data_IF_234749122216
#
_entry.id   IF_234749122216
#
_cell.length_a   1.000
_cell.length_b   1.000
_cell.length_c   1.000
_cell.angle_alpha   90.00
_cell.angle_beta   90.00
_cell.angle_gamma   90.00
#
_symmetry.space_group_name_H-M   'P 1'
#
loop_
_entity.id
_entity.type
_entity.pdbx_description
1 polymer ?
#
# COMPACT_ATOMS: atom_id res chain seq x y z
N UNK A 1 15.55 -10.63 -19.60
CA UNK A 1 14.37 -11.21 -19.13
C UNK A 1 13.37 -10.30 -19.02
N UNK A 2 12.08 -10.86 -18.90
CA UNK A 2 11.16 -9.54 -18.22
C UNK A 2 11.17 -9.65 -16.93
N UNK A 3 11.24 -8.47 -16.39
CA UNK A 3 11.43 -7.84 -15.05
C UNK A 3 9.98 -8.88 -14.03
N UNK A 4 10.19 -9.54 -13.02
CA UNK A 4 8.79 -9.62 -11.83
C UNK A 4 7.97 -8.62 -11.33
N UNK A 5 6.65 -8.28 -11.93
CA UNK A 5 5.70 -7.68 -11.16
C UNK A 5 5.26 -8.05 -10.48
N UNK A 6 5.81 -7.40 -9.54
CA UNK A 6 5.35 -7.62 -7.92
C UNK A 6 3.75 -6.73 -7.49
N UNK A 7 2.92 -6.31 -7.28
CA UNK A 7 1.90 -5.84 -6.48
C UNK A 7 1.86 -5.75 -5.02
N UNK A 8 1.87 -5.35 -4.30
CA UNK A 8 1.95 -5.12 -2.73
C UNK A 8 0.20 -3.91 -2.58
N UNK A 9 -0.91 -4.93 -1.92
CA UNK A 9 -1.87 -4.14 -1.57
C UNK A 9 -2.11 -4.39 -0.28
N UNK A 10 -3.02 -2.92 0.36
CA UNK A 10 -2.54 -2.65 2.00
C UNK A 10 -1.42 -1.77 2.39
N UNK A 11 -0.87 -2.08 3.20
CA UNK A 11 0.45 -1.64 4.08
C UNK A 11 0.52 0.07 4.20
N UNK A 12 -1.31 0.24 4.33
CA UNK A 12 -1.30 1.80 4.65
C UNK A 12 -2.59 2.03 5.57
N UNK A 13 -2.78 2.94 5.95
CA UNK A 13 -3.64 3.42 7.24
C UNK A 13 -3.82 5.17 7.61
N UNK A 14 -5.37 5.27 8.00
CA UNK A 14 -4.79 7.00 8.70
C UNK A 14 -5.28 6.73 10.12
N UNK A 15 -4.47 7.28 10.79
CA UNK A 15 -4.77 7.53 12.34
C UNK A 15 -5.42 8.86 12.36
N UNK A 16 -6.75 8.60 12.76
CA UNK A 16 -7.29 10.07 13.50
C UNK A 16 -6.95 10.08 15.16
N UNK A 17 -6.70 11.23 15.64
CA UNK A 17 -6.65 11.36 17.16
C UNK A 17 -7.40 12.54 17.44
N UNK A 18 -7.79 12.21 18.80
CA UNK A 18 -8.53 13.18 19.11
C UNK A 18 -7.96 14.15 20.64
N UNK A 19 -8.06 15.12 20.20
CA UNK A 19 -7.37 15.54 21.55
C UNK A 19 -8.67 16.96 22.26
N UNK A 20 -8.89 16.44 23.87
CA UNK A 20 -9.74 17.16 24.74
C UNK A 20 -8.36 17.78 25.62
N UNK A 21 -8.37 19.35 25.76
CA UNK A 21 -7.88 19.92 26.90
C UNK A 21 -9.09 21.31 27.47
N UNK A 22 -9.54 20.39 28.85
CA UNK A 22 -10.65 21.32 29.37
C UNK A 22 -11.42 21.70 28.15
N UNK A 23 -11.93 22.89 27.94
CA UNK A 23 -12.76 23.57 27.23
C UNK A 23 -12.54 22.93 25.49
N UNK A 24 -11.27 23.17 25.05
CA UNK A 24 -11.20 22.57 23.78
C UNK A 24 -11.08 21.29 23.47
N UNK A 25 -11.09 21.07 21.85
CA UNK A 25 -11.13 19.80 21.26
C UNK A 25 -11.07 20.42 19.63
N UNK A 26 -9.73 19.47 19.28
CA UNK A 26 -8.99 19.03 18.21
C UNK A 26 -8.73 18.00 17.98
N UNK A 27 -8.58 17.90 16.56
CA UNK A 27 -8.27 16.47 15.94
C UNK A 27 -7.34 16.50 14.78
N UNK A 28 -6.32 15.38 14.95
CA UNK A 28 -4.85 15.34 14.13
C UNK A 28 -5.08 13.89 13.36
N UNK A 29 -5.13 14.63 11.85
CA UNK A 29 -5.35 13.33 10.80
C UNK A 29 -3.56 12.61 10.46
N UNK A 30 -3.52 11.25 10.38
CA UNK A 30 -1.84 11.19 9.75
C UNK A 30 -2.44 9.75 8.54
N UNK A 31 -1.24 10.28 7.47
CA UNK A 31 -1.44 8.83 6.97
C UNK A 31 0.29 8.21 7.02
N UNK A 32 0.10 6.57 7.27
CA UNK A 32 1.11 6.10 6.73
C UNK A 32 0.99 4.68 6.50
N UNK A 33 2.41 4.42 6.12
CA UNK A 33 2.37 3.21 5.21
C UNK A 33 3.71 2.52 5.96
N UNK A 34 3.09 0.96 6.07
CA UNK A 34 4.16 -0.31 6.23
C UNK A 34 5.30 -0.75 5.12
N UNK A 35 5.18 -0.72 3.91
CA UNK A 35 5.83 -1.06 3.26
C UNK A 35 7.65 -0.92 2.84
N UNK A 36 7.64 0.33 3.38
CA UNK A 36 9.50 0.97 3.22
C UNK A 36 10.49 0.43 3.31
N UNK A 37 10.33 -1.16 4.21
CA UNK A 37 11.74 -2.26 4.15
C UNK A 37 11.21 -2.93 3.03
N UNK A 38 10.25 -3.34 3.00
CA UNK A 38 9.47 -4.39 1.89
C UNK A 38 9.83 -3.79 0.32
N UNK A 39 9.64 -2.42 0.47
CA UNK A 39 10.18 -1.90 -1.35
C UNK A 39 11.69 -1.57 -1.44
N UNK A 40 12.26 -1.22 -0.20
CA UNK A 40 13.71 -1.08 -0.44
C UNK A 40 14.37 -2.88 -0.43
N UNK A 41 13.90 -4.33 -0.14
CA UNK A 41 14.17 -4.42 -0.47
C UNK A 41 13.99 -5.49 -1.43
N UNK A 42 12.81 -5.03 -2.52
CA UNK A 42 12.26 -5.52 -3.48
C UNK A 42 12.96 -4.26 -4.87
N UNK A 43 13.64 -3.17 -4.50
CA UNK A 43 13.71 -1.77 -5.60
C UNK A 43 15.72 -2.72 -5.23
N UNK A 44 15.74 -3.41 -4.48
CA UNK A 44 17.45 -3.59 -4.55
C UNK A 44 17.63 -5.04 -5.60
N UNK A 45 16.45 -5.25 -5.82
CA UNK A 45 16.87 -6.42 -6.97
C UNK A 45 16.39 -5.71 -8.96
N UNK A 46 17.30 -5.32 -9.48
CA UNK A 46 16.73 -4.61 -10.70
C UNK A 46 15.88 -5.75 -11.42
N UNK A 47 15.80 -6.80 -11.26
CA UNK A 47 14.91 -7.78 -11.55
C UNK A 47 13.24 -7.48 -11.28
N UNK A 48 12.93 -6.86 -10.17
CA UNK A 48 11.64 -6.85 -9.58
C UNK A 48 11.04 -5.69 -10.08
N UNK A 49 9.78 -5.50 -10.47
CA UNK A 49 9.05 -3.97 -10.38
C UNK A 49 8.34 -4.26 -9.40
N UNK A 50 8.43 -3.69 -8.36
CA UNK A 50 7.72 -3.53 -7.51
C UNK A 50 6.46 -2.00 -7.09
N UNK A 51 5.31 -2.31 -6.85
CA UNK A 51 4.35 -1.78 -7.12
C UNK A 51 3.55 -1.53 -5.72
N UNK A 52 3.13 -0.59 -5.08
CA UNK A 52 2.20 -0.76 -3.89
C UNK A 52 0.89 0.37 -4.49
N UNK A 53 0.08 -0.50 -3.45
CA UNK A 53 -1.23 0.05 -3.98
C UNK A 53 -2.35 0.16 -2.46
N UNK A 54 -2.62 1.13 -2.00
CA UNK A 54 -2.98 1.54 -0.51
C UNK A 54 -4.23 0.78 -0.20
N UNK A 55 -4.42 0.87 0.75
CA UNK A 55 -5.54 0.00 1.22
C UNK A 55 -6.66 0.56 0.64
N UNK A 56 -6.84 1.61 1.26
CA UNK A 56 -8.20 2.86 0.59
C UNK A 56 -8.05 3.01 -1.69
N UNK A 57 -6.92 2.74 -2.09
CA UNK A 57 -7.24 2.58 -3.54
C UNK A 57 -7.55 1.20 -3.81
N UNK A 58 -7.20 0.00 -2.88
CA UNK A 58 -7.76 -0.95 -3.30
C UNK A 58 -9.09 -1.32 -3.75
N UNK A 59 -9.89 -0.47 -3.21
CA UNK A 59 -11.51 -1.03 -2.86
C UNK A 59 -12.27 -0.15 -5.00
N UNK A 60 -11.23 0.35 -5.39
CA UNK A 60 -11.38 1.03 -6.52
C UNK A 60 -10.78 0.85 -7.83
N UNK A 61 -9.11 0.74 -7.38
CA UNK A 61 -8.28 0.14 -8.52
C UNK A 61 -7.39 -1.21 -8.45
N UNK A 62 -8.22 -2.07 -7.66
CA UNK A 62 -7.03 -3.36 -7.54
C UNK A 62 -8.12 -4.11 -8.74
N UNK A 63 -7.39 -4.70 -9.61
CA UNK A 63 -7.79 -5.68 -10.83
C UNK A 63 -9.05 -6.58 -10.44
N UNK A 64 -9.97 -6.47 -11.44
CA UNK A 64 -11.20 -7.31 -10.94
C UNK A 64 -11.30 -8.23 -12.27
N UNK A 65 -10.75 -8.20 -13.23
CA UNK A 65 -10.57 -9.56 -14.00
C UNK A 65 -9.59 -10.20 -13.97
N UNK A 66 -9.32 -11.47 -14.84
CA UNK A 66 -8.41 -12.26 -14.86
C UNK A 66 -7.22 -11.74 -15.43
N UNK A 67 -7.36 -11.12 -16.45
CA UNK A 67 -6.92 -10.57 -17.59
C UNK A 67 -5.76 -9.25 -16.89
N UNK A 68 -6.25 -8.16 -16.26
CA UNK A 68 -5.62 -7.80 -15.08
C UNK A 68 -4.81 -8.18 -14.38
N UNK A 69 -5.16 -9.30 -13.55
CA UNK A 69 -4.51 -9.95 -12.47
C UNK A 69 -3.60 -11.03 -13.15
N UNK A 70 -3.39 -11.35 -14.00
CA UNK A 70 -1.98 -11.79 -14.83
C UNK A 70 -1.09 -10.82 -15.17
N UNK A 71 -1.49 -9.70 -15.39
CA UNK A 71 0.07 -8.66 -15.62
C UNK A 71 0.30 -8.97 -14.37
N UNK A 72 -0.04 -9.44 -13.15
CA UNK A 72 1.26 -9.64 -12.28
C UNK A 72 1.89 -10.98 -11.96
N UNK A 73 3.14 -11.15 -11.95
CA UNK A 73 3.42 -12.50 -11.44
C UNK A 73 3.35 -12.62 -9.91
N UNK A 74 3.13 -11.81 -8.96
CA UNK A 74 3.08 -11.79 -7.62
C UNK A 74 2.53 -10.83 -7.04
N UNK A 75 1.23 -11.24 -6.57
CA UNK A 75 0.51 -10.16 -5.55
C UNK A 75 0.48 -10.50 -3.85
N UNK A 76 0.47 -9.91 -3.19
CA UNK A 76 0.73 -9.73 -1.87
C UNK A 76 -0.32 -8.61 -1.18
N UNK A 77 -1.13 -9.46 -0.87
CA UNK A 77 -2.19 -8.92 0.36
C UNK A 77 -1.72 -8.71 1.85
N UNK A 78 -1.33 -7.57 2.45
CA UNK A 78 -0.90 -6.99 3.49
C UNK A 78 -1.74 -6.04 4.57
N UNK A 79 -2.12 -6.24 5.11
CA UNK A 79 -3.33 -4.98 5.96
C UNK A 79 -3.65 -3.67 5.12
#
# INVERSE_FOLDING_TARGET
MSKIRVLLVGESWISVSTHHKGFDYFSSGMYDTGHEYLKKACESDPEIAYTHMSGHAAAQEFPFTLEELKQWDVIILSD
#
